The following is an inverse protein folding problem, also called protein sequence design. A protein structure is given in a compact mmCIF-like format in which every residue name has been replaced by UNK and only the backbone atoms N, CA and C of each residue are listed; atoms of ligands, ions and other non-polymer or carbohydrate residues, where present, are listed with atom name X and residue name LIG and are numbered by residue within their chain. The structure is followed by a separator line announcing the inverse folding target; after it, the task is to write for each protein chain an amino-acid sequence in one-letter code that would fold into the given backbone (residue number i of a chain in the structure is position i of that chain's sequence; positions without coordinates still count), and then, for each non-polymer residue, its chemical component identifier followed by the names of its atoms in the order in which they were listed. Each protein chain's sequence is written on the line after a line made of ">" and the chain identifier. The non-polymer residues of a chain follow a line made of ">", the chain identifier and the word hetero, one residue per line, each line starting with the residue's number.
data_IF_582327100470
#
_entry.id   IF_582327100470
#
_cell.length_a   1.000
_cell.length_b   1.000
_cell.length_c   1.000
_cell.angle_alpha   90.00
_cell.angle_beta   90.00
_cell.angle_gamma   90.00
#
_symmetry.space_group_name_H-M   'P 1'
#
loop_
_entity.id
_entity.type
_entity.pdbx_description
1 polymer ?
#
# COMPACT_ATOMS: atom_id res chain seq x y z
N UNK A 1 21.19 19.77 -29.57
CA UNK A 1 20.89 18.14 -29.10
C UNK A 1 20.56 18.90 -27.34
N UNK A 2 19.16 18.47 -26.85
CA UNK A 2 18.74 18.58 -25.23
C UNK A 2 20.20 17.83 -24.72
N UNK A 3 20.28 19.01 -23.76
CA UNK A 3 20.94 18.50 -22.40
C UNK A 3 20.59 17.68 -21.68
N UNK A 4 20.78 16.20 -21.67
CA UNK A 4 20.58 14.74 -20.57
C UNK A 4 20.30 15.99 -19.79
N UNK A 5 19.55 15.80 -18.86
CA UNK A 5 19.38 16.57 -17.54
C UNK A 5 20.51 15.41 -16.36
N UNK A 6 21.49 15.89 -15.94
CA UNK A 6 22.38 15.15 -14.56
C UNK A 6 21.31 14.64 -13.81
N UNK A 7 21.81 13.49 -13.62
CA UNK A 7 21.42 11.98 -12.55
C UNK A 7 21.02 13.29 -11.07
N UNK A 8 22.00 14.18 -10.94
CA UNK A 8 21.22 14.39 -9.23
C UNK A 8 20.22 15.78 -9.75
N UNK A 9 20.45 16.45 -10.42
CA UNK A 9 18.65 16.81 -10.88
C UNK A 9 17.75 16.13 -11.32
N UNK A 10 17.61 15.01 -11.67
CA UNK A 10 16.62 13.78 -11.87
C UNK A 10 16.28 13.18 -10.09
N UNK A 11 16.90 13.12 -9.45
CA UNK A 11 17.04 12.39 -8.17
C UNK A 11 16.42 13.78 -7.17
N UNK A 12 16.80 15.02 -7.04
CA UNK A 12 15.84 16.09 -6.66
C UNK A 12 14.57 16.39 -7.47
N UNK A 13 14.21 15.95 -8.56
CA UNK A 13 12.78 16.28 -9.48
C UNK A 13 11.64 15.94 -8.03
N UNK A 14 10.80 17.31 -8.31
CA UNK A 14 9.51 17.22 -7.86
C UNK A 14 8.79 15.52 -7.76
N UNK A 15 8.78 14.85 -9.34
CA UNK A 15 8.80 13.63 -9.66
C UNK A 15 9.11 12.43 -8.20
N UNK A 16 10.17 12.80 -8.06
CA UNK A 16 11.08 11.55 -7.34
C UNK A 16 10.85 11.85 -5.94
N UNK A 17 10.48 12.54 -5.46
CA UNK A 17 9.83 13.50 -4.07
C UNK A 17 9.00 12.60 -3.49
N UNK A 18 7.60 12.82 -5.31
CA UNK A 18 6.57 12.25 -5.07
C UNK A 18 6.44 10.62 -4.66
N UNK A 19 7.51 9.79 -5.72
CA UNK A 19 7.77 9.24 -5.91
C UNK A 19 7.98 8.22 -4.00
N UNK A 20 9.23 9.01 -3.45
CA UNK A 20 9.77 8.63 -2.04
C UNK A 20 8.42 8.71 -1.29
N UNK A 21 7.45 9.82 -1.07
CA UNK A 21 6.74 10.39 -0.49
C UNK A 21 5.38 9.17 -0.49
N UNK A 22 5.02 8.51 -1.67
CA UNK A 22 3.93 7.30 -1.90
C UNK A 22 4.44 6.34 -1.34
N UNK A 23 6.13 5.83 -1.81
CA UNK A 23 5.85 4.43 -1.62
C UNK A 23 6.54 4.58 -0.08
N UNK A 24 6.93 5.77 0.37
CA UNK A 24 6.69 5.21 2.52
C UNK A 24 5.35 5.26 2.62
N UNK A 25 4.24 5.87 2.29
CA UNK A 25 3.29 6.05 2.93
C UNK A 25 1.99 4.58 1.75
N UNK A 26 2.72 3.71 1.62
CA UNK A 26 2.24 2.11 0.84
C UNK A 26 2.67 1.20 1.74
N UNK A 27 3.97 1.36 1.66
CA UNK A 27 4.87 0.78 2.80
C UNK A 27 4.37 0.58 4.01
N UNK A 28 4.16 1.32 4.61
CA UNK A 28 3.41 1.35 6.21
C UNK A 28 2.44 0.66 6.62
N UNK A 29 0.90 0.51 5.62
CA UNK A 29 0.31 -0.21 5.64
C UNK A 29 0.74 -1.99 5.59
N UNK A 30 1.29 -2.07 4.51
CA UNK A 30 2.18 -3.29 4.30
C UNK A 30 2.65 -4.15 5.18
N UNK A 31 3.91 -2.88 6.18
CA UNK A 31 4.52 -3.83 6.82
C UNK A 31 3.66 -3.71 8.19
N UNK A 32 2.77 -2.88 8.49
CA UNK A 32 1.57 -3.39 9.81
C UNK A 32 1.15 -4.64 9.70
N UNK A 33 0.52 -4.97 8.11
CA UNK A 33 -0.27 -6.09 8.11
C UNK A 33 0.82 -7.59 8.24
N UNK A 34 2.07 -7.72 7.66
CA UNK A 34 3.04 -8.42 7.79
C UNK A 34 3.81 -8.75 8.59
N UNK A 35 4.18 -7.50 9.22
CA UNK A 35 5.35 -7.47 10.64
C UNK A 35 5.01 -7.41 11.99
N UNK A 36 3.59 -6.23 11.84
CA UNK A 36 3.46 -5.78 13.49
C UNK A 36 2.13 -6.21 13.91
N UNK A 37 1.45 -6.97 13.04
CA UNK A 37 0.01 -8.11 13.18
C UNK A 37 0.56 -8.91 14.11
N UNK A 38 1.09 -9.78 13.53
CA UNK A 38 2.12 -11.02 14.07
C UNK A 38 2.75 -10.85 15.08
N UNK A 39 3.44 -10.12 15.14
CA UNK A 39 4.01 -9.57 16.77
C UNK A 39 2.93 -9.40 17.50
N UNK A 40 2.34 -8.66 17.21
CA UNK A 40 1.18 -8.17 18.19
C UNK A 40 -0.06 -9.42 18.56
N UNK A 41 -0.59 -9.89 17.77
CA UNK A 41 -1.20 -11.04 18.20
C UNK A 41 0.00 -12.21 19.18
N UNK A 42 1.02 -12.42 18.88
CA UNK A 42 1.78 -12.76 19.03
C UNK A 42 2.18 -12.50 21.08
N UNK A 43 1.92 -11.44 20.88
CA UNK A 43 1.76 -10.86 22.60
C UNK A 43 0.75 -11.03 23.51
N UNK A 44 -0.13 -10.70 22.46
CA UNK A 44 -1.19 -11.47 22.99
C UNK A 44 -1.68 -12.90 23.73
N UNK A 45 -1.22 -13.41 23.45
CA UNK A 45 -0.24 -15.12 23.57
C UNK A 45 -1.26 -15.75 23.09
N UNK A 46 -2.05 -15.57 21.20
CA UNK A 46 -2.39 -16.00 20.24
C UNK A 46 -1.57 -17.19 19.91
N UNK A 47 -2.05 -18.10 19.74
CA UNK A 47 -0.86 -19.42 19.23
C UNK A 47 -0.51 -19.20 17.33
N UNK A 48 0.70 -20.16 17.44
CA UNK A 48 1.08 -20.35 16.24
C UNK A 48 0.64 -20.79 15.27
N UNK A 49 -0.54 -21.73 15.14
CA UNK A 49 -1.20 -22.00 13.88
C UNK A 49 -2.34 -20.72 13.44
N UNK A 50 -3.01 -20.28 14.85
CA UNK A 50 -3.97 -19.45 14.17
C UNK A 50 -3.56 -18.61 13.39
N UNK A 51 -2.11 -17.83 13.88
CA UNK A 51 -0.89 -16.91 13.36
C UNK A 51 -0.80 -17.65 11.96
N UNK A 52 -0.39 -19.24 11.68
CA UNK A 52 -0.36 -19.22 10.16
C UNK A 52 -1.88 -19.20 9.45
N UNK A 53 -3.18 -18.87 9.97
CA UNK A 53 -3.83 -18.84 9.12
C UNK A 53 -3.89 -17.45 8.49
N UNK A 54 -3.51 -16.73 9.57
CA UNK A 54 -3.31 -14.94 9.50
C UNK A 54 -2.75 -14.35 7.84
N UNK A 55 -1.40 -15.53 7.36
CA UNK A 55 -1.14 -15.26 6.57
C UNK A 55 -2.09 -15.24 5.22
N UNK A 56 -3.31 -15.92 5.00
CA UNK A 56 -4.34 -15.42 3.92
C UNK A 56 -4.89 -14.34 3.85
N UNK A 57 -4.73 -13.46 4.92
CA UNK A 57 -4.73 -12.00 4.66
C UNK A 57 -3.83 -11.16 3.42
N UNK A 58 -3.02 -11.79 3.42
CA UNK A 58 -1.89 -11.17 2.47
C UNK A 58 -2.17 -11.59 1.27
N UNK A 59 -3.20 -12.62 0.50
CA UNK A 59 -3.58 -12.74 -0.39
C UNK A 59 -3.86 -11.19 -1.59
N UNK A 60 -4.20 -10.60 -0.64
CA UNK A 60 -4.77 -9.53 -1.73
C UNK A 60 -3.65 -8.62 -2.88
N UNK A 61 -2.21 -8.93 -1.95
CA UNK A 61 -0.97 -8.33 -2.75
C UNK A 61 -0.46 -9.51 -3.82
N UNK A 62 -0.96 -10.74 -3.98
CA UNK A 62 -0.60 -11.47 -5.18
C UNK A 62 -1.73 -11.47 -6.20
N UNK A 63 -2.95 -11.27 -5.76
CA UNK A 63 -4.11 -11.63 -6.61
C UNK A 63 -4.44 -10.26 -7.41
N UNK A 64 -3.97 -8.98 -6.46
CA UNK A 64 -4.13 -7.63 -7.11
C UNK A 64 -4.14 -7.27 -8.75
N UNK A 65 -4.19 -7.88 -9.52
CA UNK A 65 -4.46 -8.09 -11.04
C UNK A 65 -5.33 -8.34 -11.56
N UNK A 66 -6.24 -9.41 -10.69
CA UNK A 66 -7.80 -9.54 -10.62
C UNK A 66 -8.61 -7.67 -10.53
N UNK A 67 -8.61 -7.32 -10.07
CA UNK A 67 -8.99 -5.94 -9.76
C UNK A 67 -8.80 -5.03 -10.61
N UNK A 68 -7.45 -5.03 -10.33
CA UNK A 68 -6.94 -3.23 -11.40
C UNK A 68 -7.04 -2.93 -12.45
N UNK A 69 -7.83 -3.65 -14.02
CA UNK A 69 -8.82 -3.41 -15.12
C UNK A 69 -9.86 -2.51 -14.39
N UNK A 70 -10.30 -2.72 -13.14
CA UNK A 70 -11.54 -2.03 -12.27
C UNK A 70 -10.80 -0.57 -12.48
N UNK A 71 -9.70 -1.10 -11.87
CA UNK A 71 -9.66 0.91 -11.17
C UNK A 71 -8.64 1.21 -12.26
N UNK A 72 -8.49 1.07 -13.73
CA UNK A 72 -8.39 1.95 -14.41
C UNK A 72 -9.47 2.47 -15.51
N UNK A 73 -10.62 1.49 -15.42
CA UNK A 73 -11.77 1.53 -16.19
C UNK A 73 -12.69 2.78 -15.39
N UNK A 74 -13.16 2.61 -14.50
CA UNK A 74 -13.46 3.66 -13.20
C UNK A 74 -12.89 4.98 -13.09
N UNK A 75 -12.93 6.03 -13.33
CA UNK A 75 -13.02 7.56 -12.88
C UNK A 75 -13.61 7.94 -11.92
N UNK A 76 -12.58 8.05 -10.46
CA UNK A 76 -13.71 8.91 -9.85
C UNK A 76 -13.82 10.42 -10.07
N UNK A 77 -15.30 11.15 -9.34
CA UNK A 77 -15.96 12.32 -9.97
C UNK A 77 -14.48 13.28 -9.82
N UNK A 78 -13.82 13.16 -8.67
CA UNK A 78 -12.53 14.74 -8.38
C UNK A 78 -11.44 14.11 -8.49
N UNK A 79 -10.50 15.09 -8.27
CA UNK A 79 -9.18 15.47 -8.72
C UNK A 79 -8.26 13.97 -9.73
N UNK A 80 -9.23 13.79 -10.53
CA UNK A 80 -9.19 12.81 -11.71
C UNK A 80 -8.64 11.78 -11.71
N UNK A 81 -7.89 10.71 -12.79
CA UNK A 81 -8.12 9.38 -12.42
C UNK A 81 -7.15 8.52 -11.19
N UNK A 82 -6.13 9.66 -11.49
CA UNK A 82 -5.32 8.68 -10.26
C UNK A 82 -4.98 9.29 -8.66
N UNK A 83 -5.04 10.58 -9.04
CA UNK A 83 -5.46 11.17 -7.64
C UNK A 83 -6.16 11.08 -7.00
N UNK A 84 -7.74 10.83 -7.41
CA UNK A 84 -9.13 10.24 -6.87
C UNK A 84 -9.21 9.20 -6.32
N UNK A 85 -8.50 8.04 -7.04
CA UNK A 85 -8.17 6.88 -6.51
C UNK A 85 -7.18 6.88 -5.05
N UNK A 86 -5.64 7.01 -5.74
CA UNK A 86 -4.87 7.59 -4.27
C UNK A 86 -5.76 7.84 -3.01
N UNK A 87 -6.47 8.92 -3.57
CA UNK A 87 -6.70 9.42 -2.18
C UNK A 87 -7.98 8.78 -1.01
N UNK A 88 -8.68 8.12 -1.95
CA UNK A 88 -9.49 6.72 -1.52
C UNK A 88 -9.19 5.78 -0.86
N UNK A 89 -8.27 5.79 -1.23
CA UNK A 89 -7.08 4.28 -0.58
C UNK A 89 -6.38 4.77 0.19
N UNK A 90 -5.80 5.88 0.49
CA UNK A 90 -5.17 7.02 1.84
C UNK A 90 -6.27 6.84 3.23
N UNK A 91 -7.74 7.20 2.55
CA UNK A 91 -8.33 7.73 3.61
C UNK A 91 -9.09 6.24 3.92
N UNK A 92 -9.10 5.31 3.38
CA UNK A 92 -9.95 4.26 3.69
C UNK A 92 -8.57 3.13 4.33
N UNK A 93 -7.69 3.40 3.96
CA UNK A 93 -6.37 2.82 4.99
C UNK A 93 -6.08 3.03 6.27
N UNK A 94 -6.02 4.78 6.43
CA UNK A 94 -6.21 5.53 7.96
C UNK A 94 -7.62 4.72 8.41
N UNK A 95 -8.19 4.83 8.36
CA UNK A 95 -10.01 4.23 8.94
C UNK A 95 -9.71 2.92 9.01
N UNK A 96 -9.43 1.74 8.24
CA UNK A 96 -9.11 0.55 8.75
C UNK A 96 -7.82 0.24 9.82
N UNK A 97 -6.67 1.19 9.32
CA UNK A 97 -5.38 0.94 10.77
C UNK A 97 -6.38 1.59 11.84
N UNK A 98 -6.86 2.72 11.94
CA UNK A 98 -7.36 3.30 13.34
C UNK A 98 -8.49 2.40 13.90
N UNK A 99 -9.40 1.40 13.61
CA UNK A 99 -10.86 0.49 13.78
C UNK A 99 -9.37 -0.67 14.33
N UNK A 100 -8.17 -0.96 13.92
CA UNK A 100 -7.40 -1.94 14.76
C UNK A 100 -7.06 -1.35 16.15
N UNK A 101 -7.35 -0.30 16.99
CA UNK A 101 -6.62 0.63 18.45
C UNK A 101 -7.91 0.01 18.80
N UNK A 102 -9.14 -0.45 18.22
CA UNK A 102 -10.56 -0.21 18.80
C UNK A 102 -10.96 -2.04 19.47
N UNK A 103 -9.96 -2.74 18.90
CA UNK A 103 -10.40 -4.22 18.67
C UNK A 103 -9.39 -4.65 20.06
N UNK A 104 -10.02 -5.74 20.39
CA UNK A 104 -9.04 -6.95 21.59
C UNK A 104 -9.21 -8.12 21.31
N UNK A 105 -7.95 -8.34 21.11
CA UNK A 105 -8.05 -9.97 20.96
C UNK A 105 -8.63 -11.03 21.44
N UNK A 106 -8.76 -10.68 22.49
CA UNK A 106 -9.15 -11.78 23.70
C UNK A 106 -10.61 -11.36 24.00
N UNK A 107 -11.72 -10.97 23.35
CA UNK A 107 -12.54 -10.82 23.33
C UNK A 107 -13.31 -12.30 22.57
N UNK A 108 -14.47 -12.23 22.91
CA UNK A 108 -15.16 -13.78 22.03
C UNK A 108 -15.16 -13.63 20.59
N UNK A 109 -14.91 -12.10 19.95
CA UNK A 109 -14.92 -12.28 18.38
C UNK A 109 -13.55 -11.74 17.88
N UNK A 110 -12.77 -11.48 18.53
CA UNK A 110 -11.98 -10.76 18.49
C UNK A 110 -11.35 -10.87 17.48
N UNK A 111 -10.40 -12.07 17.37
CA UNK A 111 -9.48 -12.70 16.70
C UNK A 111 -10.30 -12.30 14.95
N UNK A 112 -11.33 -13.14 14.92
CA UNK A 112 -12.59 -13.03 13.66
C UNK A 112 -12.38 -11.47 13.04
N UNK A 113 -12.44 -10.61 14.02
CA UNK A 113 -13.14 -9.14 13.20
C UNK A 113 -11.26 -8.85 13.23
N UNK A 114 -10.14 -8.87 14.01
CA UNK A 114 -9.05 -8.27 13.46
C UNK A 114 -8.79 -9.41 12.19
N UNK A 115 -8.99 -10.20 12.03
CA UNK A 115 -8.67 -10.97 10.71
C UNK A 115 -9.48 -10.70 9.54
N UNK A 116 -10.82 -10.40 9.55
CA UNK A 116 -11.60 -9.52 8.62
C UNK A 116 -11.20 -7.70 7.90
N UNK A 117 -10.67 -7.31 9.42
CA UNK A 117 -9.84 -5.91 9.29
C UNK A 117 -9.07 -5.98 8.08
N UNK A 118 -8.17 -6.93 8.49
CA UNK A 118 -6.85 -7.18 8.38
C UNK A 118 -6.64 -7.31 6.69
N UNK A 119 -7.60 -8.32 6.34
CA UNK A 119 -8.09 -8.45 4.76
C UNK A 119 -8.18 -7.43 4.37
N UNK A 120 -9.34 -6.44 4.72
CA UNK A 120 -10.11 -5.27 4.05
C UNK A 120 -9.18 -4.04 4.04
N UNK A 121 -7.58 -4.40 5.19
CA UNK A 121 -6.57 -3.14 5.01
C UNK A 121 -5.69 -3.92 4.19
N UNK A 122 -5.23 -5.25 3.99
CA UNK A 122 -4.42 -5.32 3.23
C UNK A 122 -4.68 -5.07 1.40
N UNK A 123 -6.29 -5.37 1.17
CA UNK A 123 -7.15 -5.01 0.00
C UNK A 123 -7.02 -3.76 -0.62
N UNK A 124 -7.10 -2.90 0.74
CA UNK A 124 -7.01 -1.21 0.39
C UNK A 124 -5.75 -1.18 -0.14
N UNK A 125 -4.85 -1.53 0.28
CA UNK A 125 -3.32 -1.53 0.70
C UNK A 125 -2.40 -1.85 -0.66
N UNK A 126 -2.95 -3.41 -1.15
CA UNK A 126 -2.76 -3.84 -2.41
C UNK A 126 -3.45 -2.70 -3.86
N UNK A 127 -4.47 -2.39 -3.34
CA UNK A 127 -5.43 -1.50 -4.45
C UNK A 127 -4.57 -0.45 -4.40
N UNK A 128 -4.33 0.62 -3.57
CA UNK A 128 -3.10 1.80 -3.09
C UNK A 128 -1.89 1.29 -4.41
N UNK A 129 -1.44 0.34 -3.59
CA UNK A 129 -0.05 0.01 -5.25
C UNK A 129 -0.77 0.12 -6.41
N UNK A 130 -1.35 -0.91 -6.22
CA UNK A 130 -1.89 -0.62 -8.24
C UNK A 130 -2.20 0.89 -8.75
N UNK A 131 -2.43 1.93 -7.83
CA UNK A 131 -2.98 2.92 -8.62
C UNK A 131 -1.86 3.85 -8.32
N UNK A 132 -0.84 3.59 -7.27
CA UNK A 132 0.49 4.28 -7.25
C UNK A 132 1.67 3.81 -8.34
N UNK A 133 1.78 2.67 -8.51
CA UNK A 133 2.24 1.91 -9.94
C UNK A 133 1.99 2.16 -10.87
N UNK A 134 0.58 2.47 -11.45
CA UNK A 134 0.36 3.35 -12.53
C UNK A 134 0.23 5.05 -12.43
N UNK A 135 0.68 5.22 -11.64
CA UNK A 135 0.54 6.90 -11.18
C UNK A 135 2.13 7.33 -11.17
N UNK A 136 2.92 6.61 -10.93
CA UNK A 136 4.39 6.29 -11.52
C UNK A 136 4.24 6.58 -12.50
N UNK A 137 3.88 5.80 -13.45
CA UNK A 137 4.50 5.25 -14.96
C UNK A 137 3.82 6.66 -15.64
N UNK A 138 2.90 7.24 -15.33
CA UNK A 138 2.61 8.61 -15.55
C UNK A 138 3.46 9.93 -15.47
N UNK A 139 3.68 9.46 -14.52
CA UNK A 139 4.75 11.05 -14.05
C UNK A 139 6.43 10.84 -13.98
N UNK A 140 6.83 9.54 -14.66
CA UNK A 140 8.21 9.05 -15.13
C UNK A 140 8.44 9.32 -16.50
N UNK A 141 9.09 10.11 -16.65
CA UNK A 141 9.92 9.59 -18.40
C UNK A 141 10.80 8.34 -18.13
N UNK A 142 10.95 8.15 -19.69
CA UNK A 142 11.81 6.44 -20.08
C UNK A 142 12.72 6.50 -19.25
N UNK A 143 13.78 7.84 -19.28
CA UNK A 143 15.05 7.72 -19.22
C UNK A 143 15.00 7.73 -16.92
N UNK A 144 13.51 8.60 -16.08
CA UNK A 144 13.51 8.26 -15.13
C UNK A 144 13.15 6.41 -14.52
N UNK A 145 12.72 6.38 -14.86
CA UNK A 145 11.55 5.34 -14.63
C UNK A 145 12.65 4.42 -14.07
N UNK A 146 13.60 4.01 -14.38
CA UNK A 146 14.53 2.89 -13.86
C UNK A 146 15.13 3.89 -12.53
N UNK A 147 15.79 4.73 -12.30
CA UNK A 147 15.73 5.24 -11.00
C UNK A 147 14.60 5.87 -10.21
N UNK A 148 13.22 6.12 -11.06
CA UNK A 148 11.77 6.12 -9.95
C UNK A 148 11.74 4.92 -9.12
N UNK A 149 11.68 4.00 -9.83
CA UNK A 149 11.16 2.45 -9.49
C UNK A 149 12.60 2.20 -8.22
N UNK A 150 13.33 2.01 -8.19
CA UNK A 150 14.76 2.01 -7.26
C UNK A 150 14.28 2.72 -6.04
N UNK A 151 13.79 3.75 -6.19
CA UNK A 151 14.09 4.81 -4.96
C UNK A 151 12.74 4.30 -4.41
N UNK A 152 11.59 4.18 -5.50
CA UNK A 152 10.39 4.33 -4.47
C UNK A 152 10.56 2.42 -3.96
N UNK A 153 11.02 1.09 -4.49
CA UNK A 153 11.32 -0.21 -3.71
C UNK A 153 11.96 0.51 -2.73
N UNK A 154 13.11 1.01 -2.08
CA UNK A 154 13.59 1.56 -1.38
C UNK A 154 12.87 2.17 -0.35
N UNK A 155 12.12 2.88 -0.13
CA UNK A 155 10.86 3.74 0.53
C UNK A 155 10.13 2.66 1.03
N UNK A 156 9.53 1.85 0.18
CA UNK A 156 8.28 0.58 0.49
C UNK A 156 8.72 -0.52 1.25
N UNK A 157 10.15 -1.07 1.71
CA UNK A 157 10.51 -2.03 2.20
C UNK A 157 10.96 -1.41 3.38
#
# INVERSE_FOLDING_TARGET
>A
MPTQPTLISQIFSRNMLICIFTGFSSGLPLYIITSLLPVWLRSEKVDLETLGYFTVVTLPFTWKFLWSPLLDRYIPPFLGRRRGWILIFQISLIISLALFGFLNPQSNNGLALIAGLAALTSFFSASQDIVLDAYRREILSDNELGLGNSIHVNAYR
#
